data_IF_461214217249
#
_entry.id   IF_461214217249
#
_cell.length_a   1.000
_cell.length_b   1.000
_cell.length_c   1.000
_cell.angle_alpha   90.00
_cell.angle_beta   90.00
_cell.angle_gamma   90.00
#
_symmetry.space_group_name_H-M   'P 1'
#
loop_
_entity.id
_entity.type
_entity.pdbx_description
1 polymer ?
#
# COMPACT_ATOMS: atom_id res chain seq x y z
N UNK A 1 9.23 9.14 -17.93
CA UNK A 1 8.18 8.45 -17.48
C UNK A 1 7.25 8.80 -17.35
N UNK A 2 5.99 7.67 -17.93
CA UNK A 2 4.33 8.18 -18.45
C UNK A 2 4.01 8.12 -17.16
N UNK A 3 3.60 9.95 -16.61
CA UNK A 3 2.17 9.73 -15.51
C UNK A 3 1.21 9.37 -16.10
N UNK A 4 0.79 9.18 -17.26
CA UNK A 4 -0.82 9.40 -18.01
C UNK A 4 -1.95 8.50 -17.28
N UNK A 5 -1.16 7.46 -16.55
CA UNK A 5 -1.57 5.90 -16.23
C UNK A 5 -2.68 6.62 -14.59
N UNK A 6 -2.09 7.86 -14.11
CA UNK A 6 -1.99 7.84 -12.56
C UNK A 6 -3.56 8.69 -12.97
N UNK A 7 -3.34 9.72 -14.44
CA UNK A 7 -4.62 10.95 -14.39
C UNK A 7 -5.83 10.38 -14.05
N UNK A 8 -6.42 11.22 -13.25
CA UNK A 8 -8.00 11.10 -12.41
C UNK A 8 -7.93 9.94 -11.46
N UNK A 9 -6.91 8.70 -11.33
CA UNK A 9 -6.90 7.75 -10.46
C UNK A 9 -5.75 8.01 -9.06
N UNK A 10 -5.00 9.56 -8.59
CA UNK A 10 -4.14 9.69 -7.95
C UNK A 10 -3.11 10.86 -7.89
N UNK A 11 -3.38 11.81 -7.23
CA UNK A 11 -2.23 12.70 -6.73
C UNK A 11 -0.90 12.66 -6.77
N UNK A 12 -0.19 12.52 -7.54
CA UNK A 12 1.49 12.02 -7.42
C UNK A 12 2.14 13.49 -6.89
N UNK A 13 3.18 13.01 -5.59
CA UNK A 13 4.43 13.33 -5.11
C UNK A 13 5.55 13.17 -6.20
N UNK A 14 5.83 13.94 -7.05
CA UNK A 14 6.89 13.03 -7.97
C UNK A 14 7.86 14.06 -7.16
N UNK A 15 9.53 13.38 -6.91
CA UNK A 15 10.95 13.40 -6.54
C UNK A 15 11.79 13.81 -8.08
N UNK A 16 12.73 14.76 -8.09
CA UNK A 16 13.46 13.63 -8.97
C UNK A 16 14.43 14.46 -8.06
N UNK A 17 15.71 13.38 -8.25
CA UNK A 17 16.89 13.74 -7.06
C UNK A 17 18.27 12.95 -7.91
N UNK A 18 18.89 14.06 -7.82
CA UNK A 18 20.49 13.64 -8.28
C UNK A 18 20.88 12.02 -8.56
N UNK A 19 20.45 11.14 -7.08
CA UNK A 19 21.23 9.86 -6.85
C UNK A 19 20.12 9.77 -5.42
N UNK A 20 20.30 8.68 -5.05
CA UNK A 20 19.59 8.13 -3.75
C UNK A 20 20.32 8.64 -2.36
N UNK A 21 21.48 8.99 -2.28
CA UNK A 21 22.83 9.57 -1.07
C UNK A 21 21.88 10.85 -1.06
N UNK A 22 21.14 11.64 -1.78
CA UNK A 22 20.97 13.01 -1.16
C UNK A 22 20.14 13.31 -0.35
N UNK A 23 20.83 14.09 0.82
CA UNK A 23 20.18 14.40 2.15
C UNK A 23 18.36 14.75 2.00
N UNK A 24 17.98 15.53 1.46
CA UNK A 24 17.17 16.10 0.90
C UNK A 24 15.96 14.83 0.85
N UNK A 25 16.14 14.35 -0.58
CA UNK A 25 15.63 12.99 -0.91
C UNK A 25 15.65 11.73 0.14
N UNK A 26 16.52 11.75 0.80
CA UNK A 26 16.36 10.50 2.04
C UNK A 26 14.65 11.20 3.05
N UNK A 27 15.41 13.03 3.52
CA UNK A 27 14.11 13.62 4.49
C UNK A 27 13.11 13.37 3.97
N UNK A 28 12.53 14.04 2.99
CA UNK A 28 11.46 13.51 2.13
C UNK A 28 10.86 12.59 1.98
N UNK A 29 11.83 11.43 1.43
CA UNK A 29 10.99 9.99 1.72
C UNK A 29 10.34 9.63 3.11
N UNK A 30 11.73 9.71 4.06
CA UNK A 30 11.36 9.60 5.35
C UNK A 30 10.08 10.11 6.02
N UNK A 31 9.49 11.37 5.60
CA UNK A 31 9.02 12.44 6.02
C UNK A 31 7.13 11.30 5.48
N UNK A 32 7.31 11.37 4.04
CA UNK A 32 6.66 10.52 3.22
C UNK A 32 5.78 9.43 4.03
N UNK A 33 6.67 8.25 4.38
CA UNK A 33 6.69 7.21 5.13
C UNK A 33 6.22 6.71 6.43
N UNK A 34 6.51 8.26 7.27
CA UNK A 34 6.13 8.76 8.40
C UNK A 34 4.78 8.99 8.47
N UNK A 35 4.36 9.84 7.29
CA UNK A 35 3.13 10.41 7.17
C UNK A 35 1.78 9.64 6.18
N UNK A 36 2.70 7.96 5.99
CA UNK A 36 1.98 7.75 4.63
C UNK A 36 0.14 7.52 4.49
N UNK A 37 -0.08 7.02 5.84
CA UNK A 37 -1.90 7.03 6.24
C UNK A 37 -2.31 8.43 5.60
N UNK A 38 -1.79 9.71 6.16
CA UNK A 38 -2.34 10.93 5.60
C UNK A 38 -2.13 11.44 4.30
N UNK A 39 -1.27 10.77 3.99
CA UNK A 39 -0.89 10.96 2.24
C UNK A 39 -1.72 9.99 1.74
N UNK A 40 -2.33 9.15 1.55
CA UNK A 40 -2.99 7.90 1.06
C UNK A 40 -5.02 8.36 1.35
N UNK A 41 -5.16 8.61 2.21
CA UNK A 41 -6.18 9.19 2.61
C UNK A 41 -6.32 10.94 1.64
N UNK A 42 -5.55 11.74 0.65
CA UNK A 42 -5.34 12.64 0.24
C UNK A 42 -5.31 11.68 -1.20
N UNK A 43 -5.32 10.48 -1.34
CA UNK A 43 -4.91 10.09 -2.91
C UNK A 43 -3.10 10.29 -3.72
N UNK A 44 -2.82 10.49 -3.02
CA UNK A 44 -0.99 11.02 -3.00
C UNK A 44 -0.48 9.77 -3.10
N UNK A 45 0.14 9.48 -4.11
CA UNK A 45 1.23 8.78 -4.67
C UNK A 45 2.45 9.02 -4.46
N UNK A 46 3.65 8.69 -4.15
CA UNK A 46 4.97 9.07 -3.83
C UNK A 46 5.64 7.99 -5.71
N UNK A 47 6.38 9.04 -6.27
CA UNK A 47 7.35 8.53 -7.36
C UNK A 47 8.54 8.90 -7.61
N UNK A 48 9.55 8.50 -7.43
CA UNK A 48 10.93 8.78 -7.38
C UNK A 48 11.36 8.82 -9.22
N UNK A 49 12.21 9.78 -9.74
CA UNK A 49 13.17 9.82 -10.25
C UNK A 49 14.18 10.05 -10.46
N UNK A 50 15.44 9.29 -11.04
CA UNK A 50 16.44 9.86 -10.71
C UNK A 50 16.92 11.01 -11.79
N UNK A 51 17.25 12.24 -11.87
CA UNK A 51 18.23 12.90 -12.75
C UNK A 51 19.75 13.48 -12.63
N UNK A 52 20.37 12.70 -13.07
CA UNK A 52 21.72 12.83 -12.40
C UNK A 52 22.60 14.95 -13.28
N UNK A 53 21.78 15.30 -13.81
CA UNK A 53 22.23 16.78 -14.47
C UNK A 53 20.91 17.55 -14.10
N UNK A 54 20.36 17.66 -12.83
CA UNK A 54 19.35 18.07 -12.39
C UNK A 54 19.40 18.30 -10.95
N UNK A 55 19.46 19.46 -10.83
CA UNK A 55 19.00 19.83 -8.51
C UNK A 55 17.81 18.58 -8.52
N UNK A 56 17.66 18.42 -7.05
CA UNK A 56 16.72 18.06 -5.85
C UNK A 56 15.00 19.05 -6.35
N UNK A 57 14.23 18.19 -6.92
CA UNK A 57 12.97 18.98 -7.30
C UNK A 57 11.82 17.81 -6.29
N UNK A 58 10.69 18.58 -5.69
CA UNK A 58 9.46 17.80 -5.84
C UNK A 58 8.63 18.95 -6.18
N UNK A 59 7.99 17.95 -7.37
CA UNK A 59 6.27 17.86 -8.03
C UNK A 59 5.31 17.48 -7.78
N UNK A 60 4.40 18.19 -7.10
CA UNK A 60 3.13 18.35 -6.53
C UNK A 60 1.88 18.51 -8.07
N UNK A 61 1.69 17.16 -8.34
CA UNK A 61 0.96 16.88 -9.78
C UNK A 61 -0.78 16.46 -9.03
N UNK A 62 -1.79 16.85 -9.67
CA UNK A 62 -3.00 16.61 -9.77
C UNK A 62 -3.46 15.73 -10.14
N UNK A 63 -5.41 15.27 -9.93
CA UNK A 63 -5.50 14.56 -10.46
C UNK A 63 -5.96 14.48 -12.02
N UNK A 64 -5.65 15.61 -12.25
CA UNK A 64 -5.41 16.64 -13.56
C UNK A 64 -4.49 16.34 -14.84
N UNK A 65 -3.29 15.64 -13.94
CA UNK A 65 -1.86 15.23 -14.75
C UNK A 65 -1.38 17.03 -14.52
N UNK A 66 -1.62 17.86 -14.14
CA UNK A 66 -0.93 19.22 -14.36
C UNK A 66 -0.15 19.30 -12.90
N UNK A 67 1.12 20.11 -12.90
CA UNK A 67 1.81 20.98 -11.86
C UNK A 67 1.07 21.37 -11.21
N UNK A 68 0.94 21.87 -9.64
CA UNK A 68 0.23 22.45 -8.70
C UNK A 68 1.15 22.95 -8.00
N UNK A 69 2.46 22.21 -7.70
CA UNK A 69 3.08 23.06 -6.78
C UNK A 69 4.82 22.18 -7.16
N UNK A 70 5.77 23.00 -7.41
CA UNK A 70 7.48 22.95 -7.32
C UNK A 70 8.13 23.15 -6.07
N UNK A 71 8.67 22.61 -5.38
CA UNK A 71 9.32 22.80 -3.79
C UNK A 71 10.58 22.11 -3.88
N UNK A 72 11.66 22.77 -3.44
CA UNK A 72 12.85 22.55 -3.25
C UNK A 72 12.75 21.15 -2.09
N UNK A 73 11.83 21.57 -1.18
CA UNK A 73 11.80 20.47 0.16
C UNK A 73 10.56 20.38 0.54
N UNK A 74 10.63 18.85 1.20
CA UNK A 74 9.14 18.34 1.42
C UNK A 74 8.65 19.02 2.24
N UNK A 75 7.23 20.21 2.60
CA UNK A 75 6.55 20.60 3.64
C UNK A 75 5.61 19.96 3.45
N UNK A 76 5.17 18.74 4.34
CA UNK A 76 4.02 18.18 4.04
C UNK A 76 2.88 19.08 4.68
N UNK A 77 2.88 19.78 5.46
CA UNK A 77 1.90 20.67 6.17
C UNK A 77 1.40 21.55 5.26
N UNK A 78 1.98 22.49 4.71
CA UNK A 78 1.56 23.31 3.41
C UNK A 78 1.22 22.36 1.91
N UNK A 79 1.66 21.34 2.06
CA UNK A 79 1.29 20.30 0.90
C UNK A 79 -0.37 19.80 1.26
N UNK A 80 -0.61 20.04 2.10
CA UNK A 80 -2.15 18.98 2.85
C UNK A 80 -2.65 20.55 2.72
N UNK A 81 -2.22 21.29 2.95
CA UNK A 81 -3.10 22.33 2.72
C UNK A 81 -3.54 23.27 1.48
N UNK A 82 -2.55 22.82 0.36
CA UNK A 82 -2.91 23.00 -0.37
C UNK A 82 -3.57 21.84 -1.66
N UNK A 83 -3.26 20.84 -1.09
CA UNK A 83 -4.54 19.27 -1.46
C UNK A 83 -5.78 19.70 -0.96
N UNK A 84 -6.09 20.37 0.15
CA UNK A 84 -7.66 20.11 0.60
C UNK A 84 -8.60 21.32 0.33
N UNK A 85 -7.54 22.24 0.15
CA UNK A 85 -8.59 23.07 -1.23
C UNK A 85 -8.98 22.93 -2.36
N UNK A 86 -7.86 21.69 -3.19
CA UNK A 86 -8.54 21.02 -4.28
C UNK A 86 -9.49 19.89 -4.30
N UNK A 87 -11.07 20.23 -4.76
CA UNK A 87 -12.04 19.74 -5.10
C UNK A 87 -11.67 18.36 -5.79
N UNK A 88 -12.43 17.47 -5.11
CA UNK A 88 -12.51 16.12 -6.03
C UNK A 88 -13.27 16.66 -7.55
N UNK A 89 -12.95 16.01 -8.83
CA UNK A 89 -13.79 16.34 -9.90
C UNK A 89 -14.42 14.63 -9.92
N UNK A 90 -15.69 14.81 -10.28
CA UNK A 90 -16.54 14.06 -11.01
C UNK A 90 -15.69 12.80 -11.69
N UNK A 91 -15.08 13.07 -12.31
CA UNK A 91 -13.84 12.24 -13.36
C UNK A 91 -13.10 11.75 -12.64
N UNK A 92 -12.88 11.86 -11.48
CA UNK A 92 -12.07 11.03 -10.40
C UNK A 92 -12.62 9.85 -10.00
N UNK A 93 -11.63 8.70 -10.41
CA UNK A 93 -11.71 7.35 -9.44
C UNK A 93 -10.24 6.79 -8.81
N UNK A 94 -10.39 7.38 -7.75
CA UNK A 94 -9.45 7.16 -6.79
C UNK A 94 -9.00 5.56 -6.72
N UNK A 95 -7.22 5.60 -6.41
CA UNK A 95 -7.31 4.03 -6.30
C UNK A 95 -7.04 4.16 -4.75
N UNK A 96 -7.55 3.25 -4.34
CA UNK A 96 -7.17 2.51 -2.40
C UNK A 96 -5.81 2.08 -2.18
N UNK A 97 -4.76 3.36 -2.37
CA UNK A 97 -3.48 3.13 -1.77
C UNK A 97 -3.20 2.36 -0.35
N UNK A 98 -4.07 2.32 0.72
CA UNK A 98 -4.22 1.74 1.51
C UNK A 98 -3.97 0.45 1.45
N UNK A 99 -4.67 -0.24 0.18
CA UNK A 99 -4.90 -1.92 -0.20
C UNK A 99 -3.14 -2.70 0.40
N UNK A 100 -2.40 -1.53 -0.21
CA UNK A 100 -1.27 -2.33 -0.48
C UNK A 100 -0.17 -1.75 0.60
N UNK A 101 -0.12 -1.07 1.52
CA UNK A 101 0.42 -0.41 2.45
C UNK A 101 0.11 -0.91 3.71
N UNK A 102 1.56 -1.67 4.08
CA UNK A 102 1.67 -1.29 5.78
C UNK A 102 1.88 -0.12 6.75
N UNK A 103 0.82 0.72 7.23
CA UNK A 103 1.01 1.54 8.08
C UNK A 103 1.71 1.32 9.67
N UNK A 104 1.94 0.02 9.79
CA UNK A 104 2.52 -0.46 11.16
C UNK A 104 3.13 -1.42 11.28
N UNK A 105 4.40 -1.25 10.00
CA UNK A 105 5.82 -2.25 9.82
C UNK A 105 6.14 -2.79 10.90
N UNK A 106 6.35 -1.58 12.30
CA UNK A 106 6.91 -2.17 13.51
C UNK A 106 6.27 -3.15 14.12
N UNK A 107 4.89 -3.59 14.01
CA UNK A 107 4.10 -4.45 15.12
C UNK A 107 3.42 -5.18 14.31
N UNK A 108 3.41 -5.12 12.30
CA UNK A 108 3.01 -6.06 11.63
C UNK A 108 4.14 -7.18 11.93
N UNK A 109 2.80 -8.41 11.69
CA UNK A 109 3.81 -10.19 12.28
C UNK A 109 3.97 -9.82 10.09
N UNK A 110 5.23 -10.33 10.05
CA UNK A 110 5.64 -10.19 8.64
C UNK A 110 5.82 -11.87 8.01
N UNK A 111 5.84 -12.05 6.61
CA UNK A 111 6.38 -13.21 6.21
C UNK A 111 5.26 -14.25 6.50
N UNK A 112 3.59 -13.46 6.33
CA UNK A 112 2.83 -14.04 6.27
C UNK A 112 2.10 -14.73 4.67
N UNK A 113 1.59 -15.57 4.11
CA UNK A 113 1.38 -15.49 2.50
C UNK A 113 0.43 -16.37 2.31
N UNK A 114 0.42 -17.20 0.73
CA UNK A 114 -0.62 -18.08 0.35
C UNK A 114 0.13 -18.64 -1.07
N UNK A 115 1.25 -18.91 -1.02
CA UNK A 115 2.12 -18.80 -2.10
C UNK A 115 2.10 -20.56 -2.17
N UNK A 116 2.10 -21.51 -1.70
CA UNK A 116 2.58 -22.95 -1.23
C UNK A 116 1.38 -23.33 -0.13
N UNK A 117 1.35 -24.43 0.41
CA UNK A 117 0.85 -25.24 1.27
C UNK A 117 1.65 -25.11 2.32
N UNK A 118 3.00 -25.45 2.43
CA UNK A 118 4.30 -24.39 3.67
C UNK A 118 3.94 -23.26 4.06
N UNK A 119 3.56 -22.33 3.09
CA UNK A 119 3.30 -20.82 3.84
C UNK A 119 1.94 -20.84 4.54
N UNK A 120 1.16 -21.64 3.94
CA UNK A 120 -0.36 -21.51 4.70
C UNK A 120 -0.14 -21.61 5.91
N UNK A 121 0.27 -23.19 6.37
CA UNK A 121 0.80 -24.15 7.47
C UNK A 121 1.30 -22.75 8.33
N UNK A 122 2.69 -22.25 8.10
CA UNK A 122 3.23 -21.22 8.35
C UNK A 122 2.66 -20.03 8.75
N UNK A 123 1.70 -19.62 8.42
CA UNK A 123 0.81 -18.49 8.44
C UNK A 123 -0.48 -18.80 9.98
N UNK A 124 -0.70 -19.73 9.63
CA UNK A 124 -1.95 -19.83 10.14
C UNK A 124 -0.93 -20.36 11.95
N UNK A 125 0.32 -21.31 11.73
CA UNK A 125 1.38 -21.43 13.32
C UNK A 125 1.43 -20.27 13.77
N UNK A 126 1.69 -19.65 12.80
CA UNK A 126 2.13 -17.60 13.15
C UNK A 126 1.16 -16.79 14.17
N UNK A 127 0.10 -17.11 13.70
CA UNK A 127 -1.18 -16.38 14.03
C UNK A 127 -2.10 -16.80 15.13
N UNK A 128 -1.89 -17.98 15.74
CA UNK A 128 -2.44 -19.00 16.49
C UNK A 128 -2.54 -18.00 17.71
N UNK A 129 -1.53 -17.40 18.16
CA UNK A 129 -1.64 -16.77 19.82
C UNK A 129 -2.25 -15.33 19.38
N UNK A 130 -3.02 -14.82 18.26
CA UNK A 130 -3.40 -13.62 18.03
C UNK A 130 -5.11 -13.69 18.06
N UNK A 131 -5.73 -12.79 18.62
CA UNK A 131 -7.48 -12.73 18.63
C UNK A 131 -7.67 -13.14 17.63
N UNK A 132 -8.79 -14.04 18.03
CA UNK A 132 -9.68 -14.81 16.97
C UNK A 132 -9.88 -14.19 15.75
N UNK A 133 -10.48 -12.67 16.08
CA UNK A 133 -10.75 -11.79 15.19
C UNK A 133 -9.70 -11.17 14.15
N UNK A 134 -8.97 -11.46 14.24
CA UNK A 134 -7.27 -10.97 13.83
C UNK A 134 -7.29 -12.32 13.32
N UNK A 135 -6.75 -13.86 13.63
CA UNK A 135 -7.11 -15.12 12.75
C UNK A 135 -7.49 -14.83 11.34
N UNK A 136 -8.77 -14.63 11.66
CA UNK A 136 -10.04 -14.72 10.58
C UNK A 136 -9.82 -13.62 9.49
N UNK A 137 -9.30 -12.38 10.28
CA UNK A 137 -9.35 -11.40 9.22
C UNK A 137 -8.48 -11.97 8.44
N UNK A 138 -7.17 -12.16 9.04
CA UNK A 138 -5.58 -12.57 8.14
C UNK A 138 -5.63 -13.75 7.21
N UNK A 139 -6.98 -14.74 7.57
CA UNK A 139 -6.77 -16.07 6.57
C UNK A 139 -7.89 -16.25 5.46
N UNK A 140 -9.06 -15.17 6.08
CA UNK A 140 -10.13 -14.65 5.45
C UNK A 140 -9.27 -13.56 4.39
N UNK A 141 -8.35 -12.59 3.90
CA UNK A 141 -7.23 -11.98 3.15
C UNK A 141 -6.67 -12.90 2.46
N UNK A 142 -5.98 -13.39 3.18
CA UNK A 142 -4.79 -14.88 2.48
C UNK A 142 -5.96 -15.82 1.36
N UNK A 143 -6.78 -16.42 2.01
CA UNK A 143 -7.76 -17.10 1.07
C UNK A 143 -8.09 -16.03 -0.27
N UNK A 144 -8.78 -14.83 -0.25
CA UNK A 144 -9.28 -13.88 -1.16
C UNK A 144 -8.40 -13.75 -2.18
N UNK A 145 -7.13 -13.58 -1.27
CA UNK A 145 -5.95 -13.04 -2.42
C UNK A 145 -5.59 -14.17 -2.99
N UNK A 146 -5.40 -15.61 -2.45
CA UNK A 146 -5.35 -16.60 -3.50
C UNK A 146 -6.41 -17.30 -4.36
N UNK A 147 -7.59 -16.70 -4.52
CA UNK A 147 -8.58 -17.22 -5.10
C UNK A 147 -8.76 -16.30 -6.18
N UNK A 148 -8.52 -15.10 -6.07
CA UNK A 148 -8.68 -13.98 -7.00
C UNK A 148 -6.96 -13.66 -7.57
N UNK A 149 -6.17 -14.74 -7.41
CA UNK A 149 -4.84 -14.43 -8.29
C UNK A 149 -4.40 -14.24 -9.21
N UNK A 150 -3.99 -13.53 -10.26
CA UNK A 150 -4.16 -13.67 -11.92
C UNK A 150 -3.24 -14.50 -12.27
N UNK A 151 -2.50 -15.12 -11.64
CA UNK A 151 -1.70 -16.61 -12.28
C UNK A 151 -1.57 -17.19 -10.93
N UNK A 152 -3.10 -17.92 -11.11
CA UNK A 152 -2.88 -19.09 -9.96
C UNK A 152 -2.38 -20.39 -10.50
N UNK A 153 -1.56 -21.13 -9.28
CA UNK A 153 -0.89 -22.09 -9.51
C UNK A 153 -1.11 -23.83 -8.95
N UNK A 154 -0.73 -24.59 -8.92
CA UNK A 154 -1.52 -25.98 -8.23
C UNK A 154 -0.86 -26.01 -6.61
N UNK A 155 0.12 -25.30 -6.54
CA UNK A 155 0.28 -25.01 -4.84
C UNK A 155 -0.36 -23.65 -4.69
N UNK A 156 -0.83 -22.74 -5.00
CA UNK A 156 -1.93 -21.70 -4.54
C UNK A 156 -3.30 -22.53 -3.83
N UNK A 157 -3.52 -23.25 -5.03
CA UNK A 157 -4.58 -24.45 -4.37
C UNK A 157 -4.65 -25.30 -3.49
N UNK A 158 -3.66 -25.83 -3.02
CA UNK A 158 -2.80 -26.16 -1.69
C UNK A 158 -3.15 -25.29 -0.83
N UNK A 159 -3.00 -24.16 -0.40
CA UNK A 159 -2.95 -23.02 0.12
C UNK A 159 -4.40 -22.83 0.30
N UNK A 160 -4.83 -22.35 -0.86
CA UNK A 160 -6.79 -22.60 -0.25
C UNK A 160 -7.36 -23.57 0.45
N UNK A 161 -6.69 -24.59 -0.02
CA UNK A 161 -7.54 -25.63 0.49
C UNK A 161 -7.40 -25.71 2.08
N UNK A 162 -6.24 -25.86 2.39
CA UNK A 162 -5.72 -25.70 4.02
C UNK A 162 -6.41 -24.44 5.00
N UNK A 163 -7.01 -22.96 3.95
CA UNK A 163 -7.34 -22.01 4.88
C UNK A 163 -8.16 -22.37 4.54
N UNK A 164 -9.36 -23.02 3.86
CA UNK A 164 -10.63 -23.23 3.95
C UNK A 164 -11.03 -24.31 4.88
N UNK A 165 -10.55 -25.21 4.96
CA UNK A 165 -10.62 -26.16 6.32
C UNK A 165 -10.17 -25.88 7.23
N UNK A 166 -9.67 -24.82 7.76
CA UNK A 166 -9.11 -24.16 8.66
C UNK A 166 -10.32 -23.13 9.14
N UNK A 167 -11.01 -22.20 8.06
CA UNK A 167 -11.77 -21.81 8.44
C UNK A 167 -13.59 -22.66 8.42
N UNK A 168 -13.77 -23.48 8.17
CA UNK A 168 -14.68 -24.58 8.36
C UNK A 168 -14.65 -25.04 9.84
N UNK A 169 -13.30 -25.33 10.27
CA UNK A 169 -13.13 -26.02 11.55
C UNK A 169 -13.42 -24.99 12.70
N UNK A 170 -13.22 -23.42 12.03
CA UNK A 170 -13.23 -22.45 13.40
C UNK A 170 -14.95 -22.32 13.38
N UNK A 171 -15.22 -21.89 12.29
CA UNK A 171 -17.22 -21.98 11.94
C UNK A 171 -17.81 -23.00 12.71
N UNK A 172 -17.14 -24.44 12.98
CA UNK A 172 -18.03 -25.11 13.40
C UNK A 172 -17.94 -25.43 14.84
N UNK A 173 -16.88 -24.99 15.21
CA UNK A 173 -16.42 -24.71 16.85
C UNK A 173 -16.84 -23.34 17.22
N UNK A 174 -17.65 -22.36 16.21
CA UNK A 174 -18.53 -21.86 17.01
C UNK A 174 -20.10 -21.68 16.86
N UNK A 175 -20.80 -22.45 16.10
CA UNK A 175 -21.90 -22.46 16.14
C UNK A 175 -22.12 -24.13 17.64
N UNK A 176 -21.21 -24.88 18.18
CA UNK A 176 -21.24 -25.29 18.96
C UNK A 176 -21.97 -24.44 20.38
N UNK A 177 -21.25 -23.10 20.58
CA UNK A 177 -20.86 -22.38 21.88
C UNK A 177 -21.85 -21.29 21.72
#
# INVERSE_FOLDING_TARGET
>A
MNLGKFKWKSRILLISTPNYKDKIYIEAKKIYQDKIKDFHKRYVKLICKINKNEKFSINLIGFDGKSKKIMDKLNYKLMFKIIDKMPLSKKSRPINLSLYSDYNPKTTTQGLGFKNKEKALYTIKTIKNRSSKYQVNVIATMLGRAKNHPNKTKDMEDAIKIFSDWMEKYKSKKSEN
#
